data_IF_350106885577
#
_entry.id   IF_350106885577
#
_cell.length_a   1.000
_cell.length_b   1.000
_cell.length_c   1.000
_cell.angle_alpha   90.00
_cell.angle_beta   90.00
_cell.angle_gamma   90.00
#
_symmetry.space_group_name_H-M   'P 1'
#
loop_
_entity.id
_entity.type
_entity.pdbx_description
1 polymer ?
#
# COMPACT_ATOMS: atom_id res chain seq x y z
N UNK A 1 13.34 -3.00 -4.01
CA UNK A 1 14.23 -3.36 -5.59
C UNK A 1 13.26 -3.75 -6.90
N UNK A 2 14.07 -3.59 -7.43
CA UNK A 2 13.27 -4.35 -9.28
C UNK A 2 14.96 -4.79 -9.93
N UNK A 3 14.93 -5.96 -9.95
CA UNK A 3 15.68 -7.14 -10.68
C UNK A 3 17.16 -6.78 -9.54
N UNK A 4 17.04 -6.76 -8.34
CA UNK A 4 18.10 -6.59 -7.52
C UNK A 4 18.47 -4.86 -7.56
N UNK A 5 17.98 -4.18 -8.28
CA UNK A 5 18.82 -2.65 -8.14
C UNK A 5 17.42 -1.79 -7.36
N UNK A 6 17.95 -1.19 -6.06
CA UNK A 6 17.53 -0.20 -5.83
C UNK A 6 17.01 0.95 -6.52
N UNK A 7 15.68 1.70 -5.84
CA UNK A 7 15.51 3.11 -6.33
C UNK A 7 16.62 4.22 -6.18
N UNK A 8 17.63 4.20 -5.20
CA UNK A 8 18.59 5.21 -5.31
C UNK A 8 20.00 4.31 -4.96
N UNK A 9 21.09 4.93 -5.37
CA UNK A 9 22.54 4.93 -5.06
C UNK A 9 23.22 5.51 -4.40
N UNK A 10 23.74 4.92 -3.41
CA UNK A 10 24.71 5.92 -2.43
C UNK A 10 26.31 5.59 -3.27
N UNK A 11 26.66 6.51 -3.11
CA UNK A 11 27.98 6.80 -3.02
C UNK A 11 29.11 7.16 -1.86
N UNK A 12 28.53 6.73 -1.19
CA UNK A 12 29.33 7.52 0.46
C UNK A 12 28.32 7.10 1.39
N UNK A 13 29.08 8.00 2.60
CA UNK A 13 28.23 7.93 3.63
C UNK A 13 27.42 8.92 3.95
N UNK A 14 27.31 9.80 2.84
CA UNK A 14 26.09 11.33 3.01
C UNK A 14 26.35 11.53 1.13
N UNK A 15 26.47 10.47 0.11
CA UNK A 15 26.34 10.78 -1.03
C UNK A 15 25.97 10.09 -1.58
N UNK A 16 25.08 10.69 -2.84
CA UNK A 16 24.21 9.81 -3.84
C UNK A 16 25.24 9.46 -4.87
N UNK A 17 25.28 8.67 -5.75
CA UNK A 17 25.93 8.24 -6.94
C UNK A 17 24.30 8.51 -7.83
N UNK A 18 23.41 8.45 -7.28
CA UNK A 18 21.68 8.76 -7.95
C UNK A 18 20.75 8.25 -6.41
N UNK A 19 19.84 9.58 -7.02
CA UNK A 19 18.86 9.81 -5.75
C UNK A 19 17.47 10.12 -6.78
N UNK A 20 16.78 9.27 -6.55
CA UNK A 20 15.12 9.01 -7.30
C UNK A 20 14.50 10.25 -7.23
N UNK A 21 14.17 10.79 -8.09
CA UNK A 21 13.64 12.07 -8.38
C UNK A 21 11.89 11.34 -7.74
N UNK A 22 11.48 12.29 -6.97
CA UNK A 22 10.49 12.05 -6.36
C UNK A 22 8.91 13.35 -6.36
N UNK A 23 7.63 12.87 -6.61
CA UNK A 23 6.72 14.01 -6.47
C UNK A 23 5.29 13.30 -6.08
N UNK A 24 4.93 14.00 -5.02
CA UNK A 24 3.66 13.28 -4.56
C UNK A 24 2.32 13.91 -5.23
N UNK A 25 2.19 13.22 -5.62
CA UNK A 25 1.23 13.73 -7.18
C UNK A 25 -0.70 13.66 -6.77
N UNK A 26 -0.89 13.57 -5.80
CA UNK A 26 -2.08 13.28 -5.06
C UNK A 26 -1.75 12.93 -3.27
N UNK A 27 -2.88 14.02 -2.93
CA UNK A 27 -3.39 13.84 -1.43
C UNK A 27 -4.38 13.98 -0.74
N UNK A 28 -5.21 13.12 -0.13
CA UNK A 28 -6.69 13.69 0.60
C UNK A 28 -6.79 13.23 1.56
N UNK A 29 -7.70 13.64 2.62
CA UNK A 29 -8.36 13.20 3.68
C UNK A 29 -9.43 13.45 4.32
N UNK A 30 -10.47 12.32 4.60
CA UNK A 30 -11.62 12.23 4.58
C UNK A 30 -12.18 11.20 5.21
N UNK A 31 -13.04 11.12 6.59
CA UNK A 31 -13.75 10.67 7.33
C UNK A 31 -12.57 9.54 8.28
N UNK A 32 -11.28 9.86 8.55
CA UNK A 32 -10.63 9.50 9.09
C UNK A 32 -9.80 8.72 8.11
N UNK A 33 -10.07 8.37 6.64
CA UNK A 33 -9.01 7.87 5.66
C UNK A 33 -8.08 9.05 5.15
N UNK A 34 -6.66 8.65 4.98
CA UNK A 34 -5.97 9.18 4.33
C UNK A 34 -5.60 8.81 3.16
N UNK A 35 -5.22 9.13 2.07
CA UNK A 35 -4.75 8.41 0.89
C UNK A 35 -3.71 9.38 0.05
N UNK A 36 -2.53 9.07 -0.11
CA UNK A 36 -1.37 9.92 -0.73
C UNK A 36 -0.56 9.12 -1.82
N UNK A 37 -0.56 9.85 -2.93
CA UNK A 37 0.32 8.81 -3.93
C UNK A 37 1.45 9.50 -4.46
N UNK A 38 2.71 8.90 -4.64
CA UNK A 38 3.73 9.55 -5.27
C UNK A 38 4.35 8.92 -6.36
N UNK A 39 4.97 9.40 -7.45
CA UNK A 39 5.87 8.61 -8.35
C UNK A 39 7.33 9.06 -7.80
N UNK A 40 8.22 7.61 -8.24
CA UNK A 40 9.58 8.64 -8.47
C UNK A 40 9.86 7.22 -9.83
N UNK A 41 10.77 7.76 -10.04
CA UNK A 41 12.12 7.86 -11.27
C UNK A 41 13.52 6.68 -10.88
N UNK A 42 13.84 6.65 -9.74
CA UNK A 42 14.45 5.55 -9.62
C UNK A 42 14.99 4.01 -10.18
N UNK A 43 14.01 3.33 -10.70
CA UNK A 43 14.45 2.38 -11.65
C UNK A 43 14.27 2.45 -12.86
N UNK A 44 14.52 3.85 -13.54
CA UNK A 44 14.60 3.99 -14.89
C UNK A 44 16.40 3.92 -15.47
N UNK A 45 17.27 3.63 -14.44
CA UNK A 45 18.31 3.56 -14.34
C UNK A 45 18.75 2.19 -14.39
N UNK A 46 17.63 1.11 -14.02
CA UNK A 46 17.73 -0.16 -14.38
C UNK A 46 17.32 -0.70 -15.82
N UNK A 47 17.30 0.18 -16.69
CA UNK A 47 16.86 -0.30 -18.08
C UNK A 47 15.56 -0.46 -18.20
N UNK A 48 14.54 0.12 -17.28
CA UNK A 48 12.91 0.09 -17.27
C UNK A 48 12.62 1.33 -17.21
N UNK A 49 11.70 1.89 -18.50
CA UNK A 49 11.01 3.29 -18.77
C UNK A 49 10.14 3.56 -17.49
N UNK A 50 9.95 2.87 -17.13
CA UNK A 50 8.74 3.08 -15.50
C UNK A 50 9.01 4.36 -14.43
N UNK A 51 7.83 4.66 -14.38
CA UNK A 51 8.14 5.61 -12.91
C UNK A 51 7.30 4.02 -12.19
N UNK A 52 8.04 4.56 -10.86
CA UNK A 52 6.99 4.24 -10.05
C UNK A 52 6.31 4.26 -9.02
N UNK A 53 4.85 4.06 -8.66
CA UNK A 53 4.47 4.83 -7.79
C UNK A 53 4.00 3.82 -7.09
N UNK A 54 3.92 4.60 -5.51
CA UNK A 54 3.71 4.30 -4.05
C UNK A 54 2.11 5.05 -4.00
N UNK A 55 1.08 3.96 -3.74
CA UNK A 55 -0.23 4.69 -2.90
C UNK A 55 -0.19 4.44 -1.52
N UNK A 56 -0.12 5.14 -0.62
CA UNK A 56 -0.27 4.87 0.68
C UNK A 56 -1.74 5.29 1.56
N UNK A 57 -2.19 4.39 1.83
CA UNK A 57 -3.96 4.37 2.56
C UNK A 57 -3.67 4.15 4.23
N UNK A 58 -3.78 4.83 5.07
CA UNK A 58 -4.26 5.39 6.06
C UNK A 58 -5.78 4.88 6.56
N UNK A 59 -6.35 4.04 7.27
CA UNK A 59 -7.61 3.84 7.68
C UNK A 59 -7.16 3.72 8.94
N UNK A 60 -7.78 5.12 9.70
CA UNK A 60 -7.40 5.17 11.22
C UNK A 60 -8.32 4.05 12.14
N UNK A 61 -7.83 3.78 13.13
CA UNK A 61 -6.06 4.54 13.61
C UNK A 61 -5.23 3.63 13.22
N UNK A 62 -5.44 2.57 12.70
CA UNK A 62 -4.46 1.53 12.52
C UNK A 62 -4.21 0.53 11.68
N UNK A 63 -4.71 0.79 10.21
CA UNK A 63 -4.48 0.04 9.24
C UNK A 63 -4.04 0.81 7.95
N UNK A 64 -2.95 0.41 7.32
CA UNK A 64 -1.86 1.00 6.63
C UNK A 64 -1.98 -0.05 5.47
N UNK A 65 -2.55 0.41 3.99
CA UNK A 65 -1.99 0.30 2.54
C UNK A 65 -1.40 0.73 1.91
N UNK A 66 -0.37 -0.09 1.87
CA UNK A 66 1.06 0.24 0.55
C UNK A 66 0.62 -0.23 -0.37
N UNK A 67 0.57 0.21 -1.82
CA UNK A 67 0.47 -0.43 -2.65
C UNK A 67 1.66 0.44 -3.65
N UNK A 68 2.72 -0.42 -4.16
CA UNK A 68 3.48 -0.10 -5.29
C UNK A 68 3.22 -0.72 -6.56
N UNK A 69 2.99 0.22 -7.64
CA UNK A 69 2.76 -0.12 -8.94
C UNK A 69 3.68 0.14 -9.94
N UNK A 70 4.34 -0.79 -10.26
CA UNK A 70 6.06 -0.50 -12.20
C UNK A 70 4.73 -0.77 -12.97
N UNK A 71 5.58 0.44 -14.00
CA UNK A 71 5.18 0.07 -15.44
C UNK A 71 5.70 -0.16 -15.85
N UNK A 72 6.56 -1.51 -16.23
CA UNK A 72 6.59 -2.39 -17.18
C UNK A 72 6.59 -3.43 -17.66
N UNK A 73 7.62 -3.28 -18.70
CA UNK A 73 7.17 -4.03 -20.16
C UNK A 73 8.16 -5.52 -19.80
N UNK A 74 7.45 -6.65 -20.09
CA UNK A 74 8.65 -8.29 -19.69
C UNK A 74 8.60 -8.62 -18.02
N UNK A 75 9.14 -9.40 -17.99
CA UNK A 75 8.98 -9.59 -16.64
C UNK A 75 10.54 -9.60 -15.94
N UNK A 76 10.14 -9.14 -14.63
CA UNK A 76 10.77 -8.33 -13.62
C UNK A 76 10.85 -9.25 -12.26
N UNK A 77 11.74 -9.32 -11.65
CA UNK A 77 11.77 -9.59 -10.06
C UNK A 77 11.12 -7.99 -9.44
N UNK A 78 10.98 -8.07 -8.78
CA UNK A 78 10.50 -7.09 -7.22
C UNK A 78 10.65 -8.22 -6.18
N UNK A 79 11.19 -6.79 -5.20
CA UNK A 79 11.21 -7.13 -4.32
C UNK A 79 10.74 -5.69 -3.12
N UNK A 80 9.64 -6.00 -1.77
CA UNK A 80 9.64 -4.61 -1.39
C UNK A 80 9.88 -5.44 -0.07
N UNK A 81 10.73 -4.29 1.14
CA UNK A 81 11.70 -4.67 1.92
C UNK A 81 10.96 -3.94 3.02
N UNK A 82 10.92 -4.95 4.09
CA UNK A 82 10.10 -4.33 5.41
C UNK A 82 11.26 -4.54 6.64
N UNK A 83 12.00 -3.10 7.13
CA UNK A 83 12.57 -3.23 8.57
C UNK A 83 11.92 -3.60 9.90
N UNK A 84 12.14 -4.56 10.52
CA UNK A 84 11.61 -4.14 11.09
C UNK A 84 12.08 -3.33 12.81
N UNK A 85 11.68 -2.74 13.56
CA UNK A 85 12.27 -2.09 15.06
C UNK A 85 13.50 -3.13 15.71
N UNK A 86 14.96 -2.86 16.01
CA UNK A 86 15.48 -3.33 17.21
C UNK A 86 14.02 -3.87 17.99
N UNK A 87 14.40 -5.43 18.57
CA UNK A 87 13.54 -5.68 19.54
C UNK A 87 11.99 -6.29 19.04
N UNK A 88 11.96 -6.73 17.60
CA UNK A 88 10.95 -6.97 17.19
C UNK A 88 11.11 -8.30 16.84
N UNK A 89 10.36 -9.33 16.78
CA UNK A 89 10.68 -10.21 16.50
C UNK A 89 9.43 -11.37 15.56
N UNK A 90 9.89 -11.29 14.30
CA UNK A 90 8.77 -11.58 13.14
C UNK A 90 8.38 -13.45 13.35
N UNK A 91 6.87 -13.70 13.18
CA UNK A 91 6.49 -15.05 13.49
C UNK A 91 5.49 -15.58 11.64
N UNK A 92 6.20 -16.08 11.08
CA UNK A 92 5.04 -16.57 10.45
C UNK A 92 3.70 -17.58 10.25
N UNK A 93 2.44 -16.99 9.93
CA UNK A 93 1.29 -18.34 10.47
C UNK A 93 0.77 -18.09 8.74
N UNK A 94 0.77 -18.79 8.23
CA UNK A 94 0.57 -18.46 6.50
C UNK A 94 1.22 -17.84 5.17
N UNK A 95 0.27 -16.60 5.44
CA UNK A 95 0.56 -15.53 4.22
C UNK A 95 0.87 -14.84 5.42
N UNK A 96 0.46 -14.36 6.57
CA UNK A 96 0.73 -13.63 7.34
C UNK A 96 1.87 -13.25 8.19
N UNK A 97 2.75 -12.45 8.70
CA UNK A 97 3.80 -12.10 9.51
C UNK A 97 3.18 -10.84 11.05
N UNK A 98 3.20 -11.95 11.77
CA UNK A 98 2.82 -11.28 12.92
C UNK A 98 4.41 -11.13 13.65
N UNK A 99 4.04 -9.34 14.05
CA UNK A 99 5.15 -8.84 14.79
C UNK A 99 5.26 -8.93 16.03
N UNK A 100 6.33 -9.48 16.72
CA UNK A 100 6.09 -9.14 18.44
C UNK A 100 7.04 -8.15 19.16
N UNK A 101 6.69 -8.11 20.27
CA UNK A 101 7.73 -7.10 20.98
C UNK A 101 6.85 -8.27 22.44
N UNK A 102 8.06 -8.54 23.14
CA UNK A 102 8.28 -8.62 24.15
C UNK A 102 7.18 -9.95 24.45
N UNK A 103 6.97 -10.97 23.30
CA UNK A 103 6.10 -12.07 23.20
C UNK A 103 4.36 -11.07 23.37
N UNK A 104 4.50 -9.88 23.53
CA UNK A 104 3.54 -9.67 22.52
C UNK A 104 3.17 -9.42 21.18
N UNK A 105 1.83 -9.62 20.35
CA UNK A 105 1.81 -9.14 18.70
C UNK A 105 1.69 -7.57 19.02
N UNK A 106 2.26 -6.81 18.52
CA UNK A 106 2.02 -5.34 18.15
C UNK A 106 1.57 -4.51 16.96
N UNK A 107 2.04 -6.13 15.58
CA UNK A 107 0.98 -5.40 14.11
C UNK A 107 1.20 -6.83 13.08
N UNK A 108 0.41 -6.67 12.50
CA UNK A 108 0.47 -7.97 11.22
C UNK A 108 0.68 -7.26 9.83
N UNK A 109 1.59 -8.25 9.59
CA UNK A 109 2.19 -7.29 7.98
C UNK A 109 1.87 -9.06 7.07
N UNK A 110 0.99 -8.19 5.88
CA UNK A 110 0.61 -9.28 4.99
C UNK A 110 1.00 -8.47 3.38
N UNK A 111 1.49 -9.38 2.64
CA UNK A 111 1.95 -8.57 1.31
C UNK A 111 1.09 -9.75 0.17
N UNK A 112 1.19 -9.25 -1.09
CA UNK A 112 -0.12 -9.83 -1.96
C UNK A 112 0.43 -11.77 -1.82
N UNK A 113 -0.84 -12.20 -2.24
CA UNK A 113 -0.70 -13.98 -2.25
C UNK A 113 0.25 -14.74 -2.81
N UNK A 114 0.69 -14.18 -4.09
CA UNK A 114 1.81 -15.02 -4.54
C UNK A 114 3.19 -13.88 -4.40
N UNK A 115 3.20 -14.48 -3.34
CA UNK A 115 5.31 -13.74 -3.17
C UNK A 115 5.59 -14.74 -2.36
N UNK A 116 7.09 -15.36 -2.59
CA UNK A 116 7.72 -15.39 -1.32
C UNK A 116 8.29 -15.13 -0.94
N UNK A 117 8.91 -15.27 0.41
CA UNK A 117 9.27 -14.54 1.66
C UNK A 117 10.83 -14.93 2.12
N UNK A 118 11.52 -14.16 2.34
CA UNK A 118 12.78 -14.03 3.07
C UNK A 118 12.90 -13.72 4.56
N UNK A 119 13.89 -14.06 5.10
CA UNK A 119 14.13 -13.02 6.67
C UNK A 119 15.60 -13.47 6.96
N UNK A 120 15.59 -11.83 6.85
CA UNK A 120 17.45 -11.57 6.86
C UNK A 120 17.30 -10.57 8.42
N UNK A 121 18.23 -10.90 9.26
CA UNK A 121 19.51 -10.16 10.13
C UNK A 121 19.92 -9.23 9.71
N UNK A 122 19.35 -7.75 9.62
CA UNK A 122 20.03 -6.26 9.40
C UNK A 122 20.61 -5.44 10.06
N UNK A 123 20.90 -4.57 10.57
CA UNK A 123 21.08 -3.43 11.12
C UNK A 123 20.34 -2.28 11.17
N UNK A 124 20.14 -1.76 12.01
CA UNK A 124 19.51 -0.38 11.95
C UNK A 124 19.92 0.67 12.78
N UNK A 125 20.37 1.70 12.46
CA UNK A 125 21.28 2.85 12.75
C UNK A 125 20.32 4.07 13.62
N UNK A 126 19.69 4.49 14.71
CA UNK A 126 18.89 5.09 14.91
C UNK A 126 20.15 6.66 15.58
N UNK A 127 20.95 6.47 15.75
CA UNK A 127 22.35 7.21 15.85
C UNK A 127 23.42 7.57 15.33
N UNK A 128 24.37 8.16 15.07
CA UNK A 128 25.37 7.74 14.12
C UNK A 128 26.73 6.95 15.15
N UNK A 129 27.08 5.69 14.38
CA UNK A 129 28.20 4.94 15.23
C UNK A 129 27.31 3.74 16.11
N UNK A 130 26.44 3.46 16.09
CA UNK A 130 25.29 2.53 16.74
C UNK A 130 24.76 1.53 15.61
N UNK A 131 25.06 0.46 15.64
CA UNK A 131 23.87 -0.36 14.95
C UNK A 131 23.54 -1.27 15.61
N UNK A 132 22.24 -1.39 15.58
CA UNK A 132 21.19 -2.33 16.00
C UNK A 132 20.50 -3.35 15.24
N UNK A 133 21.16 -4.83 15.96
CA UNK A 133 20.46 -5.82 15.15
C UNK A 133 18.86 -5.30 15.07
N UNK A 134 18.27 -6.09 13.59
CA UNK A 134 16.71 -5.62 13.41
C UNK A 134 16.54 -6.50 12.46
N UNK A 135 15.49 -7.11 12.70
CA UNK A 135 15.17 -8.30 11.45
C UNK A 135 14.85 -7.65 9.92
N UNK A 136 14.58 -8.10 8.97
CA UNK A 136 14.31 -7.30 7.77
C UNK A 136 13.50 -8.39 6.86
N UNK A 137 12.46 -8.21 6.88
CA UNK A 137 11.52 -8.78 6.03
C UNK A 137 11.05 -8.57 4.39
N UNK A 138 11.50 -9.69 3.29
CA UNK A 138 11.68 -9.13 2.04
C UNK A 138 10.60 -10.30 1.03
N UNK A 139 9.42 -9.35 0.62
CA UNK A 139 8.49 -10.04 -0.20
C UNK A 139 8.95 -10.04 -1.91
N UNK A 140 9.24 -11.18 -2.36
CA UNK A 140 9.81 -11.22 -3.64
C UNK A 140 8.42 -11.81 -4.72
N UNK A 141 8.85 -11.27 -6.13
CA UNK A 141 7.23 -11.79 -7.00
C UNK A 141 8.16 -11.33 -8.45
N UNK A 142 8.09 -12.41 -9.63
CA UNK A 142 8.36 -12.49 -10.37
C UNK A 142 7.19 -12.35 -11.28
N UNK A 143 7.17 -11.30 -11.82
CA UNK A 143 5.41 -11.27 -13.16
C UNK A 143 5.51 -10.63 -14.24
N UNK A 144 5.13 -10.87 -15.30
CA UNK A 144 5.19 -10.13 -16.87
C UNK A 144 4.36 -8.84 -16.43
N UNK A 145 4.70 -8.23 -17.35
CA UNK A 145 3.79 -6.92 -17.92
C UNK A 145 3.69 -5.55 -16.26
N UNK A 146 2.41 -5.26 -16.66
CA UNK A 146 2.04 -4.53 -15.27
C UNK A 146 1.94 -4.91 -14.27
N UNK A 147 3.01 -4.65 -12.88
CA UNK A 147 3.45 -4.69 -11.87
C UNK A 147 2.46 -4.00 -10.72
N UNK A 148 2.00 -4.59 -9.58
CA UNK A 148 1.59 -3.97 -8.42
C UNK A 148 1.70 -5.41 -7.60
N UNK A 149 2.58 -4.87 -6.17
CA UNK A 149 2.52 -5.03 -4.82
C UNK A 149 1.97 -4.35 -4.02
N UNK A 150 0.58 -5.24 -3.23
CA UNK A 150 -0.26 -4.55 -2.00
C UNK A 150 0.31 -4.91 -1.05
N UNK A 151 0.87 -4.28 0.27
CA UNK A 151 1.13 -4.91 1.47
C UNK A 151 0.02 -4.09 2.17
N UNK A 152 -0.30 -4.91 3.14
CA UNK A 152 -1.42 -4.27 4.59
C UNK A 152 -0.57 -4.27 5.56
N UNK A 153 -0.64 -3.20 6.91
CA UNK A 153 0.13 -3.45 8.08
C UNK A 153 -0.97 -2.93 9.07
N UNK A 154 -1.33 -3.99 9.94
CA UNK A 154 -2.31 -3.58 10.82
C UNK A 154 -1.74 -3.59 12.23
N UNK A 155 -2.11 -2.52 12.88
CA UNK A 155 -1.51 -2.55 13.77
C UNK A 155 -2.42 -3.20 15.55
N UNK A 156 -1.93 -3.56 16.49
CA UNK A 156 -2.53 -4.47 17.45
C UNK A 156 -3.14 -3.36 18.60
N UNK A 157 -4.02 -3.42 19.30
CA UNK A 157 -4.94 -4.69 19.10
C UNK A 157 -6.63 -4.55 18.50
N UNK A 158 -6.52 -4.37 17.06
CA UNK A 158 -7.37 -4.83 16.04
C UNK A 158 -7.41 -5.96 15.77
N UNK A 159 -8.36 -6.39 14.83
CA UNK A 159 -8.59 -8.05 14.78
C UNK A 159 -7.58 -8.65 13.87
N UNK A 160 -6.66 -9.45 14.62
CA UNK A 160 -6.05 -11.27 14.56
C UNK A 160 -6.58 -11.28 12.91
N UNK A 161 -7.01 -10.73 11.87
CA UNK A 161 -6.89 -11.41 10.67
C UNK A 161 -6.76 -10.94 9.62
N UNK A 162 -6.03 -9.86 8.95
CA UNK A 162 -5.64 -9.61 7.46
C UNK A 162 -5.99 -10.18 6.90
N UNK A 163 -7.15 -10.27 5.85
CA UNK A 163 -6.81 -11.05 4.97
C UNK A 163 -7.38 -9.76 3.46
N UNK A 164 -6.16 -10.44 2.31
CA UNK A 164 -6.20 -9.68 1.02
C UNK A 164 -6.76 -10.81 0.12
N UNK A 165 -7.55 -10.59 -0.89
CA UNK A 165 -7.62 -11.17 -2.37
C UNK A 165 -7.44 -10.14 -3.11
N UNK A 166 -7.80 -10.83 -4.36
CA UNK A 166 -7.27 -9.75 -6.19
C UNK A 166 -9.07 -9.15 -5.72
N UNK A 167 -8.33 -7.64 -6.27
CA UNK A 167 -9.51 -7.15 -6.02
C UNK A 167 -10.00 -6.96 -7.77
N UNK A 168 -11.41 -5.77 -8.42
CA UNK A 168 -11.71 -5.65 -9.75
C UNK A 168 -10.43 -4.92 -10.04
N UNK A 169 -10.23 -5.59 -11.21
CA UNK A 169 -9.58 -5.13 -12.35
C UNK A 169 -7.79 -5.20 -11.99
N UNK A 170 -7.78 -4.51 -10.74
CA UNK A 170 -5.95 -4.32 -10.37
C UNK A 170 -6.19 -4.24 -8.76
N UNK A 171 -7.26 -4.39 -7.86
CA UNK A 171 -7.29 -3.56 -6.45
C UNK A 171 -7.11 -4.73 -5.73
N UNK A 172 -7.57 -4.04 -4.33
CA UNK A 172 -7.51 -4.98 -3.18
C UNK A 172 -8.52 -5.08 -2.23
N UNK A 173 -9.11 -6.22 -1.92
CA UNK A 173 -9.89 -6.25 -0.68
C UNK A 173 -9.44 -6.18 0.70
N UNK A 174 -9.16 -5.99 1.60
CA UNK A 174 -8.77 -5.92 2.73
C UNK A 174 -9.86 -6.35 4.09
N UNK A 175 -9.76 -7.17 4.96
CA UNK A 175 -10.44 -7.42 6.09
C UNK A 175 -9.60 -7.20 7.06
N UNK A 176 -10.27 -6.25 8.00
CA UNK A 176 -9.72 -6.21 9.42
C UNK A 176 -10.56 -6.41 10.69
N UNK A 177 -10.61 -7.59 11.45
CA UNK A 177 -12.03 -7.78 12.41
C UNK A 177 -12.91 -7.67 11.32
N UNK A 178 -14.42 -6.94 12.01
CA UNK A 178 -15.74 -6.91 11.47
C UNK A 178 -15.77 -6.21 10.47
N UNK A 179 -14.28 -5.52 9.82
CA UNK A 179 -14.82 -4.38 8.83
C UNK A 179 -13.73 -4.67 7.84
N UNK A 180 -14.44 -4.29 6.32
CA UNK A 180 -13.95 -4.44 5.34
C UNK A 180 -13.75 -3.47 4.58
N UNK A 181 -12.96 -3.23 3.17
CA UNK A 181 -13.02 -2.46 2.70
C UNK A 181 -12.62 -2.63 1.32
N UNK A 182 -12.33 -1.80 0.11
CA UNK A 182 -11.38 -2.15 -1.47
C UNK A 182 -11.34 -1.07 -1.43
N UNK A 183 -9.50 -1.69 -1.70
CA UNK A 183 -8.75 -0.12 -2.69
C UNK A 183 -9.02 -0.93 -3.86
N UNK A 184 -9.45 0.16 -4.59
CA UNK A 184 -9.40 0.67 -6.12
C UNK A 184 -8.02 1.00 -6.57
N UNK A 185 -7.25 0.75 -7.84
CA UNK A 185 -6.06 1.45 -8.28
C UNK A 185 -5.37 0.85 -9.50
N UNK A 186 -6.10 1.64 -10.78
CA UNK A 186 -7.15 2.54 -10.72
C UNK A 186 -8.45 2.20 -10.99
N UNK A 187 -9.43 3.08 -10.72
CA UNK A 187 -10.89 3.32 -10.48
C UNK A 187 -11.51 1.74 -11.36
N UNK A 188 -12.72 1.48 -11.02
CA UNK A 188 -13.43 0.46 -11.34
C UNK A 188 -15.22 0.53 -11.15
N UNK A 189 -15.24 -0.84 -11.06
CA UNK A 189 -16.99 -0.74 -10.65
C UNK A 189 -16.76 -1.74 -9.10
N UNK A 190 -17.14 -1.51 -8.13
CA UNK A 190 -17.53 -2.50 -6.85
C UNK A 190 -18.44 -1.94 -6.28
N UNK A 191 -19.08 -2.76 -5.00
CA UNK A 191 -19.84 -2.73 -4.10
C UNK A 191 -20.79 -1.18 -4.55
N UNK A 192 -21.41 -1.14 -5.46
CA UNK A 192 -22.30 0.05 -6.24
C UNK A 192 -21.32 1.18 -6.52
N UNK A 193 -20.19 1.22 -6.14
CA UNK A 193 -19.22 2.73 -6.40
C UNK A 193 -19.17 2.29 -8.05
N UNK A 194 -18.94 3.43 -8.96
CA UNK A 194 -18.40 3.17 -10.26
C UNK A 194 -17.42 4.81 -10.16
N UNK A 195 -16.03 4.64 -10.79
CA UNK A 195 -15.13 6.06 -10.51
C UNK A 195 -14.07 5.15 -11.48
N UNK A 196 -13.47 6.97 -12.13
CA UNK A 196 -12.18 6.90 -12.80
C UNK A 196 -11.20 6.88 -11.63
N UNK A 197 -11.67 7.00 -11.03
CA UNK A 197 -10.45 7.77 -9.46
C UNK A 197 -8.72 6.84 -10.02
N UNK A 198 -8.12 7.82 -9.36
CA UNK A 198 -6.54 6.89 -9.65
C UNK A 198 -6.50 6.21 -8.33
N UNK A 199 -7.63 6.81 -7.95
CA UNK A 199 -7.32 5.46 -6.54
C UNK A 199 -8.40 6.13 -5.65
N UNK A 200 -9.28 4.94 -4.90
CA UNK A 200 -10.52 4.95 -4.30
C UNK A 200 -10.44 3.51 -3.08
N UNK A 201 -10.89 4.39 -2.06
CA UNK A 201 -10.89 3.65 -0.79
C UNK A 201 -12.73 3.70 -0.77
N UNK A 202 -12.99 2.40 -0.62
CA UNK A 202 -14.70 1.85 -0.05
C UNK A 202 -14.80 1.00 1.02
N UNK A 203 -14.82 1.80 2.19
CA UNK A 203 -15.16 1.23 3.09
C UNK A 203 -16.53 0.44 3.85
N UNK A 204 -16.50 -0.79 3.00
CA UNK A 204 -17.80 -1.95 3.64
C UNK A 204 -18.74 -1.82 4.81
N UNK A 205 -19.97 -1.84 4.39
CA UNK A 205 -20.91 -2.37 5.81
C UNK A 205 -21.01 -3.96 5.88
N UNK A 206 -21.64 -4.56 6.73
CA UNK A 206 -21.23 -5.60 6.89
C UNK A 206 -22.54 -6.74 5.42
N UNK A 207 -23.31 -6.11 5.35
CA UNK A 207 -24.03 -6.62 4.11
C UNK A 207 -23.07 -6.30 2.34
N UNK A 208 -21.71 -5.36 2.76
CA UNK A 208 -20.83 -5.45 1.71
C UNK A 208 -21.59 -4.63 0.73
N UNK A 209 -21.96 -3.65 1.35
CA UNK A 209 -22.70 -2.27 0.40
C UNK A 209 -21.42 -1.54 1.06
N UNK A 210 -21.33 -0.24 0.29
CA UNK A 210 -20.54 0.89 0.86
C UNK A 210 -21.33 2.04 1.56
N UNK A 211 -20.41 2.27 2.89
CA UNK A 211 -20.21 2.99 3.51
C UNK A 211 -19.56 4.72 3.56
N UNK A 212 -18.74 4.21 3.34
CA UNK A 212 -17.26 5.62 3.16
C UNK A 212 -16.96 5.22 1.87
N UNK A 213 -16.33 6.07 0.95
CA UNK A 213 -16.00 6.11 0.02
C UNK A 213 -15.53 7.30 -0.45
N UNK A 214 -13.98 7.59 -0.22
CA UNK A 214 -12.69 8.20 -0.30
C UNK A 214 -12.32 7.97 -1.81
N UNK A 215 -12.65 8.89 -3.11
CA UNK A 215 -12.10 8.75 -4.49
C UNK A 215 -10.70 10.26 -4.48
N UNK A 216 -9.94 9.82 -5.19
CA UNK A 216 -9.16 11.20 -5.69
C UNK A 216 -8.57 10.69 -7.01
N UNK A 217 -8.04 12.21 -7.65
CA UNK A 217 -7.67 12.19 -9.08
C UNK A 217 -9.20 11.44 -9.68
N UNK A 218 -10.18 11.95 -9.48
CA UNK A 218 -11.80 11.16 -10.52
C UNK A 218 -12.13 12.51 -11.19
N UNK A 219 -12.50 12.18 -12.50
CA UNK A 219 -13.32 13.29 -12.96
C UNK A 219 -14.94 12.56 -12.48
N UNK A 220 -15.23 11.26 -12.47
CA UNK A 220 -16.44 10.58 -12.33
C UNK A 220 -16.36 9.98 -11.07
N UNK A 221 -17.82 10.13 -10.37
CA UNK A 221 -17.64 9.22 -9.25
C UNK A 221 -19.42 9.27 -9.22
N UNK A 222 -19.46 7.96 -9.19
CA UNK A 222 -21.20 7.14 -9.00
C UNK A 222 -21.20 6.58 -7.75
N UNK A 223 -22.49 6.66 -7.17
CA UNK A 223 -22.39 5.90 -6.08
C UNK A 223 -24.20 4.72 -6.08
N UNK A 224 -24.25 4.14 -6.04
CA UNK A 224 -25.83 3.38 -6.41
C UNK A 224 -26.20 4.10 -7.68
N UNK A 225 -25.43 4.33 -8.28
CA UNK A 225 -26.41 5.33 -10.07
C UNK A 225 -26.49 6.55 -9.72
N UNK A 226 -26.27 7.12 -8.33
CA UNK A 226 -26.28 8.69 -8.53
C UNK A 226 -25.27 9.51 -7.95
N UNK A 227 -25.02 10.34 -8.67
CA UNK A 227 -24.01 11.11 -9.34
C UNK A 227 -23.13 12.12 -8.37
N UNK A 228 -21.84 11.86 -7.49
CA UNK A 228 -21.19 12.47 -6.18
C UNK A 228 -20.48 13.32 -6.96
N UNK A 229 -20.14 14.48 -6.64
CA UNK A 229 -19.67 15.87 -6.89
C UNK A 229 -18.52 15.66 -6.78
N UNK A 230 -17.27 15.52 -8.15
CA UNK A 230 -16.16 16.05 -7.71
C UNK A 230 -15.28 17.04 -7.59
N UNK A 231 -14.72 17.02 -7.02
CA UNK A 231 -14.14 18.55 -6.71
C UNK A 231 -12.91 19.43 -7.86
N UNK A 232 -12.57 20.69 -8.00
CA UNK A 232 -11.73 20.72 -9.00
C UNK A 232 -10.43 20.24 -8.46
N UNK A 233 -9.57 19.57 -7.72
CA UNK A 233 -8.96 19.06 -7.06
C UNK A 233 -8.96 17.37 -7.32
N UNK A 234 -9.80 17.09 -8.20
CA UNK A 234 -9.93 15.77 -8.75
C UNK A 234 -10.18 14.84 -6.84
N UNK A 235 -10.57 15.15 -6.03
CA UNK A 235 -11.39 14.53 -4.74
C UNK A 235 -12.73 14.54 -4.91
N UNK A 236 -13.56 13.18 -4.65
CA UNK A 236 -14.33 13.02 -3.99
C UNK A 236 -15.00 12.30 -2.97
N UNK A 237 -15.87 12.37 -1.92
CA UNK A 237 -16.31 11.91 -1.19
C UNK A 237 -17.63 11.74 -0.84
N UNK A 238 -18.25 10.66 -0.24
CA UNK A 238 -19.34 10.09 -0.09
C UNK A 238 -19.74 9.18 1.11
N UNK A 239 -20.78 9.35 1.86
CA UNK A 239 -20.82 8.44 3.47
C UNK A 239 -22.10 8.23 3.15
N UNK A 240 -22.36 7.27 3.36
CA UNK A 240 -24.27 6.72 3.71
C UNK A 240 -25.17 7.28 4.29
N UNK A 241 -25.17 7.99 5.39
CA UNK A 241 -25.66 8.77 6.40
C UNK A 241 -25.49 9.96 6.16
N UNK A 242 -24.59 10.69 5.32
CA UNK A 242 -24.11 12.40 4.82
C UNK A 242 -24.31 12.41 3.88
N UNK A 243 -24.54 11.72 2.59
CA UNK A 243 -24.62 11.78 0.99
C UNK A 243 -23.16 12.30 0.75
N UNK A 244 -23.09 13.22 0.14
CA UNK A 244 -21.74 13.61 -0.56
C UNK A 244 -21.17 14.87 0.26
N UNK A 245 -19.92 15.27 0.62
CA UNK A 245 -19.37 16.55 0.59
C UNK A 245 -18.35 16.67 0.16
#
# INVERSE_FOLDING_TARGET
TVDGVGAAEPAGPFSWAHRAEAACDLWVEHGGVVIASATHDGFRRAGLSAACRRTVVLVAPSLWIVRDELDVTGTHSLEVHWQCAPGITPRREGAVWGLHRDGAEVAQLLVDENVEWSEQLSAVAATYGVRLPAPRLTASSRRNGRQALTTVIASTPGPTRVERTAGPETGAVVRWGDRQGILMSPGGVAAGVETDARVAWIELNQDGEALLVVAAGSTRLLVSGTRVPVREDGAAYWHRDHGWR
#
